data_IF_442077856752
#
_entry.id   IF_442077856752
#
_cell.length_a   1.000
_cell.length_b   1.000
_cell.length_c   1.000
_cell.angle_alpha   90.00
_cell.angle_beta   90.00
_cell.angle_gamma   90.00
#
_symmetry.space_group_name_H-M   'P 1'
#
loop_
_entity.id
_entity.type
_entity.pdbx_description
1 polymer ?
#
# COMPACT_ATOMS: atom_id res chain seq x y z
N UNK A 1 -18.06 -19.14 -19.33
CA UNK A 1 -17.31 -18.67 -18.30
C UNK A 1 -18.30 -17.71 -17.51
N UNK A 2 -18.70 -17.52 -16.64
CA UNK A 2 -19.65 -16.59 -15.86
C UNK A 2 -18.83 -15.76 -15.55
N UNK A 3 -18.96 -14.16 -15.43
CA UNK A 3 -17.91 -13.41 -15.41
C UNK A 3 -18.72 -13.01 -13.98
N UNK A 4 -17.64 -12.97 -13.14
CA UNK A 4 -17.47 -12.88 -11.52
C UNK A 4 -18.37 -11.18 -11.60
N UNK A 5 -19.29 -11.20 -10.49
CA UNK A 5 -19.51 -9.37 -10.55
C UNK A 5 -19.44 -9.55 -9.21
N UNK A 6 -18.87 -7.90 -8.68
CA UNK A 6 -18.33 -7.57 -7.25
C UNK A 6 -19.41 -6.56 -6.83
N UNK A 7 -20.08 -6.35 -5.95
CA UNK A 7 -20.48 -4.45 -5.61
C UNK A 7 -20.00 -3.81 -5.33
N UNK A 8 -17.96 -3.68 -5.24
CA UNK A 8 -17.35 -2.61 -5.34
C UNK A 8 -16.22 -3.17 -5.96
N UNK A 9 -15.29 -2.16 -6.48
CA UNK A 9 -14.22 -2.51 -6.62
C UNK A 9 -13.34 -1.53 -6.42
N UNK A 10 -12.08 -2.14 -5.21
CA UNK A 10 -11.48 -1.07 -4.61
C UNK A 10 -9.90 -1.09 -5.51
N UNK A 11 -9.64 0.04 -5.65
CA UNK A 11 -8.29 0.55 -6.77
C UNK A 11 -7.26 0.77 -5.91
N UNK A 12 -5.99 -0.16 -5.46
CA UNK A 12 -4.65 0.15 -4.56
C UNK A 12 -4.91 -0.28 -3.77
N UNK A 13 -4.84 -1.59 -2.73
CA UNK A 13 -4.48 -2.24 -1.55
C UNK A 13 -3.51 -1.62 -0.62
N UNK A 14 -3.54 -0.43 -0.38
CA UNK A 14 -2.96 0.33 0.45
C UNK A 14 -3.40 -0.05 2.28
N UNK A 15 -2.36 1.04 2.96
CA UNK A 15 -3.26 0.89 4.36
C UNK A 15 -4.52 1.15 4.39
N UNK A 16 -5.03 2.52 3.25
CA UNK A 16 -5.93 3.47 4.09
C UNK A 16 -7.69 2.37 3.23
N UNK A 17 -6.94 1.75 2.13
CA UNK A 17 -8.19 1.15 1.32
C UNK A 17 -8.26 -0.23 2.27
N UNK A 18 -7.37 -0.91 2.84
CA UNK A 18 -7.57 -2.08 3.91
C UNK A 18 -8.83 -1.66 4.85
N UNK A 19 -8.64 -0.52 5.20
CA UNK A 19 -9.54 0.15 6.44
C UNK A 19 -11.15 0.13 6.00
N UNK A 20 -11.70 0.56 4.74
CA UNK A 20 -12.33 1.22 4.11
C UNK A 20 -12.81 -0.73 3.53
N UNK A 21 -11.99 -1.59 2.94
CA UNK A 21 -12.33 -3.02 2.48
C UNK A 21 -12.88 -3.79 3.40
N UNK A 22 -12.66 -3.82 4.56
CA UNK A 22 -12.66 -4.16 5.79
C UNK A 22 -14.15 -4.05 6.23
N UNK A 23 -14.25 -2.68 6.15
CA UNK A 23 -15.66 -1.94 6.59
C UNK A 23 -16.68 -2.22 5.63
N UNK A 24 -16.61 -2.56 4.06
CA UNK A 24 -17.60 -3.02 3.31
C UNK A 24 -18.16 -4.12 3.52
N UNK A 25 -17.05 -5.12 3.91
CA UNK A 25 -17.03 -6.59 3.84
C UNK A 25 -17.81 -6.80 5.13
N UNK A 26 -17.48 -6.06 6.22
CA UNK A 26 -17.92 -6.89 7.68
C UNK A 26 -19.27 -5.67 7.71
N UNK A 27 -19.49 -4.53 7.65
CA UNK A 27 -21.11 -4.27 8.11
C UNK A 27 -21.78 -4.02 6.68
N UNK A 28 -21.55 -4.29 5.78
CA UNK A 28 -22.73 -4.37 4.59
C UNK A 28 -22.60 -5.72 4.04
N UNK A 29 -21.90 -6.32 4.68
CA UNK A 29 -22.14 -7.87 3.65
C UNK A 29 -21.58 -7.85 2.24
N UNK A 30 -20.76 -6.59 1.82
CA UNK A 30 -20.85 -6.35 0.46
C UNK A 30 -19.40 -7.60 -0.20
N UNK A 31 -19.49 -7.91 -1.55
CA UNK A 31 -18.20 -8.19 -2.66
C UNK A 31 -17.95 -7.53 -3.10
N UNK A 32 -16.24 -7.81 -2.80
CA UNK A 32 -15.26 -6.53 -3.21
C UNK A 32 -14.32 -7.18 -3.70
N UNK A 33 -14.04 -6.65 -5.24
CA UNK A 33 -12.64 -6.80 -5.59
C UNK A 33 -11.64 -5.70 -5.31
N UNK A 34 -10.28 -6.42 -4.31
CA UNK A 34 -9.52 -5.34 -4.71
C UNK A 34 -8.34 -5.83 -5.57
N UNK A 35 -7.75 -4.78 -6.36
CA UNK A 35 -7.41 -4.49 -7.12
C UNK A 35 -5.81 -4.30 -6.97
N UNK A 36 -4.64 -4.68 -7.07
CA UNK A 36 -2.94 -4.22 -6.87
C UNK A 36 -2.24 -4.05 -7.80
N UNK A 37 -1.35 -3.28 -8.11
CA UNK A 37 -0.17 -3.34 -9.15
C UNK A 37 0.64 -3.85 -8.55
N UNK A 38 0.84 -4.86 -8.54
CA UNK A 38 2.54 -5.27 -8.37
C UNK A 38 1.87 -6.54 -7.91
N UNK A 39 3.24 -7.35 -7.47
CA UNK A 39 3.26 -9.14 -7.69
C UNK A 39 2.95 -9.47 -5.87
N UNK A 40 2.66 -10.32 -5.52
CA UNK A 40 2.67 -10.84 -4.00
C UNK A 40 3.95 -11.04 -3.91
N UNK A 41 4.82 -10.42 -2.93
CA UNK A 41 6.01 -10.67 -2.33
C UNK A 41 5.99 -11.38 -0.96
N UNK A 42 6.83 -12.65 -1.11
CA UNK A 42 6.68 -13.36 -0.13
C UNK A 42 8.52 -13.44 0.38
N UNK A 43 8.91 -11.88 -0.11
CA UNK A 43 10.77 -12.63 0.13
C UNK A 43 11.30 -12.28 1.95
N UNK A 44 11.67 -12.96 2.35
CA UNK A 44 11.99 -12.54 3.52
C UNK A 44 12.71 -10.95 3.78
N UNK A 45 12.90 -10.51 2.74
CA UNK A 45 13.83 -9.08 2.50
C UNK A 45 12.87 -8.17 2.90
N UNK A 46 11.41 -8.41 2.66
CA UNK A 46 10.16 -7.11 2.60
C UNK A 46 9.96 -7.43 4.11
N UNK A 47 10.33 -8.31 5.46
CA UNK A 47 10.03 -7.86 6.67
C UNK A 47 11.26 -7.49 7.60
N UNK A 48 12.65 -7.66 7.21
CA UNK A 48 13.54 -7.55 7.39
C UNK A 48 13.79 -5.95 7.60
N UNK A 49 13.75 -5.40 8.26
CA UNK A 49 13.91 -3.47 8.16
C UNK A 49 15.17 -3.52 7.19
N UNK A 50 16.14 -4.25 8.06
CA UNK A 50 17.55 -3.86 7.70
C UNK A 50 17.75 -4.24 6.10
N UNK A 51 16.84 -4.58 4.93
CA UNK A 51 17.05 -4.23 3.88
C UNK A 51 16.12 -3.49 3.03
N UNK A 52 15.78 -2.32 3.76
CA UNK A 52 14.30 -2.02 2.86
C UNK A 52 15.55 -0.90 1.68
N UNK A 53 16.81 -0.39 1.68
CA UNK A 53 17.04 0.14 0.45
C UNK A 53 17.12 -1.20 -0.91
N UNK A 54 17.60 -2.49 -0.36
CA UNK A 54 17.28 -3.44 -1.44
C UNK A 54 15.53 -3.79 -2.20
N UNK A 55 14.81 -3.58 -1.11
CA UNK A 55 13.57 -4.00 -1.35
C UNK A 55 12.72 -2.50 -2.20
N UNK A 56 12.86 -1.32 -1.80
CA UNK A 56 12.97 -0.32 -2.35
C UNK A 56 13.21 0.18 -3.86
N UNK A 57 15.02 -0.37 -4.30
CA UNK A 57 14.88 -0.73 -5.59
C UNK A 57 14.24 -1.79 -6.64
N UNK A 58 13.63 -3.13 -5.97
CA UNK A 58 13.08 -3.81 -6.86
C UNK A 58 11.64 -3.67 -6.95
N UNK A 59 11.04 -3.25 -5.74
CA UNK A 59 9.62 -3.34 -5.40
C UNK A 59 9.57 -1.83 -5.39
N UNK A 60 9.95 -1.05 -6.41
CA UNK A 60 9.50 0.41 -6.83
C UNK A 60 8.51 0.76 -7.90
N UNK A 61 7.80 2.10 -8.66
CA UNK A 61 8.11 2.44 -9.22
C UNK A 61 8.98 3.11 -10.18
N UNK A 62 8.94 2.84 -11.35
CA UNK A 62 10.17 3.59 -11.77
C UNK A 62 9.57 5.23 -12.04
N UNK A 63 9.55 5.86 -11.22
CA UNK A 63 9.17 7.46 -11.26
C UNK A 63 10.51 8.02 -10.94
N UNK A 64 10.64 8.80 -11.76
CA UNK A 64 11.27 10.24 -11.42
C UNK A 64 10.70 11.60 -11.61
N UNK A 65 11.22 12.64 -11.03
CA UNK A 65 10.63 13.72 -11.41
C UNK A 65 11.44 14.41 -12.70
N UNK A 66 10.53 15.25 -13.32
CA UNK A 66 11.42 16.55 -14.14
C UNK A 66 12.00 17.37 -13.26
N UNK A 67 13.50 18.02 -14.15
CA UNK A 67 14.60 18.56 -13.90
C UNK A 67 13.45 19.94 -12.82
N UNK A 68 14.38 20.04 -11.65
CA UNK A 68 13.89 20.99 -10.74
C UNK A 68 14.96 22.05 -10.46
N UNK A 69 14.48 23.28 -10.86
CA UNK A 69 15.10 24.72 -10.58
C UNK A 69 15.39 24.71 -9.07
N UNK A 70 14.92 24.29 -8.53
CA UNK A 70 15.38 24.76 -7.19
C UNK A 70 16.11 23.73 -6.41
N UNK A 71 16.49 22.55 -7.21
CA UNK A 71 17.47 21.43 -6.22
C UNK A 71 18.44 21.24 -7.61
N UNK A 72 19.40 22.42 -7.91
CA UNK A 72 20.13 22.57 -8.65
C UNK A 72 19.79 22.01 -10.42
N UNK A 73 18.72 21.42 -11.21
CA UNK A 73 18.18 21.73 -12.35
C UNK A 73 18.17 19.50 -12.09
N UNK A 74 18.09 18.85 -10.77
CA UNK A 74 18.39 17.19 -11.14
C UNK A 74 17.27 16.88 -11.00
N UNK A 75 17.19 16.06 -11.52
CA UNK A 75 16.21 14.75 -11.52
C UNK A 75 16.11 13.55 -10.47
N UNK A 76 14.83 13.71 -9.55
CA UNK A 76 15.19 12.64 -8.60
C UNK A 76 14.30 11.82 -8.51
N UNK A 77 14.91 10.34 -7.84
CA UNK A 77 13.79 9.17 -7.79
C UNK A 77 12.59 9.36 -6.89
N UNK A 78 11.62 9.20 -7.05
CA UNK A 78 10.37 9.06 -6.44
C UNK A 78 9.81 7.67 -5.60
N UNK A 79 10.14 7.71 -4.65
CA UNK A 79 10.10 6.26 -3.61
C UNK A 79 8.62 5.82 -3.72
N UNK A 80 8.31 5.04 -4.27
CA UNK A 80 6.89 4.82 -4.15
C UNK A 80 6.41 3.17 -4.48
N UNK A 81 6.32 2.73 -3.29
CA UNK A 81 6.31 1.00 -3.35
C UNK A 81 5.48 0.03 -4.43
N UNK A 82 5.38 -0.20 -5.40
CA UNK A 82 4.67 -1.25 -6.57
C UNK A 82 4.91 -2.56 -5.85
N UNK A 83 4.17 -3.24 -4.20
CA UNK A 83 4.08 -3.83 -4.23
C UNK A 83 3.07 -4.11 -2.91
N UNK A 84 2.18 -5.13 -2.53
CA UNK A 84 1.41 -5.17 -1.33
C UNK A 84 1.21 -4.83 -0.16
N UNK A 85 0.75 -3.64 0.44
CA UNK A 85 1.29 -2.57 1.59
C UNK A 85 2.50 -1.49 1.21
N UNK A 86 2.35 -1.36 -0.33
CA UNK A 86 2.96 -0.29 -0.71
C UNK A 86 3.70 1.01 -0.04
N UNK A 87 3.60 1.62 -0.06
CA UNK A 87 4.82 2.89 0.89
C UNK A 87 5.07 1.96 2.22
N UNK A 88 4.07 1.65 3.13
CA UNK A 88 4.15 0.86 4.37
C UNK A 88 5.16 -0.12 4.22
N UNK A 89 4.99 -1.19 3.12
CA UNK A 89 6.28 -2.36 2.80
C UNK A 89 7.21 -1.76 2.30
N UNK A 90 7.51 -1.13 2.03
CA UNK A 90 9.07 -0.36 1.23
C UNK A 90 9.43 0.67 2.52
N UNK A 91 9.20 1.42 3.24
CA UNK A 91 9.68 1.75 4.39
C UNK A 91 10.37 2.04 5.19
N UNK A 92 10.81 2.78 6.34
CA UNK A 92 12.13 2.11 7.31
C UNK A 92 11.60 1.50 8.52
N UNK A 93 10.24 1.49 8.36
CA UNK A 93 9.67 0.63 9.67
C UNK A 93 9.29 1.90 10.74
N UNK A 94 9.42 3.08 10.35
CA UNK A 94 9.16 4.05 11.77
C UNK A 94 7.86 4.68 11.99
N UNK A 95 7.60 4.81 13.18
CA UNK A 95 6.40 5.28 13.67
C UNK A 95 6.03 6.52 14.20
N UNK A 96 6.14 7.38 13.29
CA UNK A 96 5.82 8.39 14.14
C UNK A 96 4.54 9.48 14.35
N UNK A 97 4.32 9.84 15.37
CA UNK A 97 3.06 10.39 15.65
C UNK A 97 2.89 11.79 16.09
N UNK A 98 1.94 12.48 15.69
CA UNK A 98 1.54 14.04 15.04
C UNK A 98 1.69 14.62 16.90
N UNK A 99 2.42 15.40 17.28
CA UNK A 99 2.53 16.17 18.76
C UNK A 99 1.23 17.11 18.27
N UNK A 100 0.20 17.38 20.07
CA UNK A 100 -1.32 18.01 19.57
C UNK A 100 -0.89 19.36 19.45
N UNK A 101 -1.38 20.07 18.59
CA UNK A 101 -1.26 21.34 17.60
C UNK A 101 -0.85 20.91 16.16
N UNK A 102 -0.96 19.99 16.15
CA UNK A 102 -0.35 20.09 14.17
C UNK A 102 -1.54 18.52 13.49
N UNK A 103 -2.87 18.87 14.32
CA UNK A 103 -3.73 17.75 13.78
C UNK A 103 -4.03 18.05 12.18
N UNK A 104 -4.03 17.34 11.41
CA UNK A 104 -4.56 16.34 10.66
C UNK A 104 -3.88 14.91 10.01
N UNK A 105 -4.15 13.87 9.72
CA UNK A 105 -4.45 12.82 9.66
C UNK A 105 -2.77 11.64 9.27
N UNK A 106 -3.53 10.63 10.13
CA UNK A 106 -3.05 9.43 9.75
C UNK A 106 -2.94 8.65 10.71
N UNK A 107 -2.53 8.08 11.46
CA UNK A 107 -2.07 6.72 12.13
C UNK A 107 -3.21 5.33 11.72
N UNK A 108 -2.47 5.10 11.31
CA UNK A 108 -2.86 2.92 11.20
C UNK A 108 -2.10 2.13 10.48
N UNK A 109 -0.99 1.90 11.06
CA UNK A 109 -0.14 0.58 10.26
C UNK A 109 -0.86 -0.89 9.98
N UNK A 110 -1.69 -1.37 8.56
CA UNK A 110 -2.35 -2.22 8.47
C UNK A 110 -1.31 -4.13 8.39
N UNK A 111 -0.40 -3.78 9.11
CA UNK A 111 0.58 -5.14 8.78
C UNK A 111 -0.74 -6.10 9.41
N UNK A 112 -1.79 -5.92 10.18
CA UNK A 112 -2.98 -6.79 11.17
C UNK A 112 -4.14 -6.50 9.74
N UNK A 113 -4.30 -6.01 8.54
CA UNK A 113 -5.60 -5.80 7.93
C UNK A 113 -5.30 -7.21 6.95
N UNK A 114 -4.36 -7.96 6.82
CA UNK A 114 -4.15 -8.51 5.70
C UNK A 114 -4.61 -10.15 5.81
N UNK A 115 -4.74 -10.50 7.01
CA UNK A 115 -5.82 -12.09 7.19
C UNK A 115 -7.28 -11.99 6.56
N UNK A 116 -8.22 -11.13 5.59
CA UNK A 116 -9.27 -11.22 5.04
C UNK A 116 -8.88 -12.54 4.46
N UNK A 117 -9.37 -13.67 5.41
CA UNK A 117 -9.54 -14.71 4.65
C UNK A 117 -10.91 -14.69 4.68
N UNK A 118 -12.09 -14.51 3.75
CA UNK A 118 -13.13 -14.23 3.59
C UNK A 118 -13.73 -14.59 2.39
N UNK A 119 -14.42 -15.53 1.55
CA UNK A 119 -14.76 -15.47 0.96
C UNK A 119 -15.20 -14.81 -0.34
N UNK A 120 -15.49 -13.34 0.47
CA UNK A 120 -16.23 -12.25 -0.38
C UNK A 120 -14.80 -11.09 -0.63
N UNK A 121 -13.99 -11.44 -0.82
CA UNK A 121 -12.73 -10.78 -1.19
C UNK A 121 -11.65 -11.24 -1.69
N UNK A 122 -11.62 -11.45 -3.41
CA UNK A 122 -10.52 -11.66 -3.89
C UNK A 122 -9.81 -10.61 -4.18
N UNK A 123 -7.98 -10.97 -3.71
CA UNK A 123 -6.69 -10.01 -4.49
C UNK A 123 -6.42 -10.38 -5.67
N UNK A 124 -6.02 -9.66 -6.43
CA UNK A 124 -5.56 -9.87 -7.67
C UNK A 124 -4.58 -8.90 -7.94
#
# INVERSE_FOLDING_TARGET
MSTPSYDHIVIGAVSASCVVTAQLIQEANASVLALKAGGRDSSPFQTMPATVVRVFQQKSWPYTTVLQPHCNHRETIIAQGKVLGAGSSVNGKLLISVVKGGDALVAADAQHALQIRSNSALLI
#
